data_IF_011998664935
#
_entry.id   IF_011998664935
#
_cell.length_a   1.000
_cell.length_b   1.000
_cell.length_c   1.000
_cell.angle_alpha   90.00
_cell.angle_beta   90.00
_cell.angle_gamma   90.00
#
_symmetry.space_group_name_H-M   'P 1'
#
loop_
_entity.id
_entity.type
_entity.pdbx_description
1 polymer ?
#
# COMPACT_ATOMS: atom_id res chain seq x y z
N UNK A 1 24.61 21.97 41.74
CA UNK A 1 23.34 21.20 41.83
C UNK A 1 22.30 21.38 40.82
N UNK A 2 21.92 22.84 40.93
CA UNK A 2 21.28 23.50 40.06
C UNK A 2 20.67 23.47 38.56
N UNK A 3 22.49 23.08 37.55
CA UNK A 3 22.52 23.03 36.65
C UNK A 3 22.21 21.72 35.75
N UNK A 4 22.40 20.72 36.58
CA UNK A 4 21.87 19.31 36.08
C UNK A 4 20.62 18.86 35.96
N UNK A 5 19.89 19.76 37.08
CA UNK A 5 18.16 19.59 36.81
C UNK A 5 17.84 20.18 36.12
N UNK A 6 17.97 21.57 35.30
CA UNK A 6 17.97 22.46 34.68
C UNK A 6 17.80 21.72 33.03
N UNK A 7 19.42 21.25 33.00
CA UNK A 7 19.50 20.44 31.39
C UNK A 7 18.81 19.08 31.49
N UNK A 8 18.18 18.57 32.78
CA UNK A 8 17.26 17.21 32.79
C UNK A 8 16.05 17.44 32.35
N UNK A 9 15.71 18.84 33.36
CA UNK A 9 14.36 19.54 32.56
C UNK A 9 14.33 19.95 30.85
N UNK A 10 15.30 20.47 30.38
CA UNK A 10 15.06 20.85 28.93
C UNK A 10 15.19 19.54 28.20
N UNK A 11 15.88 18.51 28.79
CA UNK A 11 16.00 17.46 27.64
C UNK A 11 15.04 16.47 27.75
N UNK A 12 14.30 16.46 29.25
CA UNK A 12 12.92 15.68 29.56
C UNK A 12 11.73 16.31 28.08
N UNK A 13 11.81 18.08 27.99
CA UNK A 13 11.18 18.88 27.66
C UNK A 13 11.34 19.15 26.14
N UNK A 14 12.69 18.78 25.41
CA UNK A 14 12.65 18.61 24.47
C UNK A 14 12.31 17.29 23.76
N UNK A 15 12.66 16.03 24.57
CA UNK A 15 12.15 14.31 24.02
C UNK A 15 10.78 14.39 24.05
N UNK A 16 9.95 15.14 25.03
CA UNK A 16 8.44 15.43 25.52
C UNK A 16 7.65 16.27 24.59
N UNK A 17 8.87 16.83 23.61
CA UNK A 17 7.91 18.26 22.91
C UNK A 17 7.02 17.34 21.69
N UNK A 18 5.82 17.78 21.73
CA UNK A 18 5.04 17.46 20.79
C UNK A 18 5.64 17.14 18.99
N UNK A 19 6.70 18.03 18.73
CA UNK A 19 7.06 18.11 17.71
C UNK A 19 8.22 16.97 17.30
N UNK A 20 9.06 16.42 18.36
CA UNK A 20 9.93 15.22 18.65
C UNK A 20 8.72 14.19 18.46
N UNK A 21 8.10 14.07 19.23
CA UNK A 21 6.94 12.61 19.35
C UNK A 21 6.46 12.68 17.84
N UNK A 22 5.82 13.47 17.17
CA UNK A 22 6.15 13.69 15.90
C UNK A 22 6.75 12.80 14.79
N UNK A 23 8.02 13.67 14.67
CA UNK A 23 9.10 13.21 14.17
C UNK A 23 9.56 11.63 14.69
N UNK A 24 9.20 11.35 15.39
CA UNK A 24 9.50 9.82 15.88
C UNK A 24 8.53 8.71 15.48
N UNK A 25 7.59 9.20 15.41
CA UNK A 25 6.20 8.30 14.93
C UNK A 25 6.54 8.07 13.29
N UNK A 26 6.94 9.37 13.01
CA UNK A 26 6.47 9.37 11.45
C UNK A 26 7.84 8.75 10.66
N UNK A 27 9.21 8.77 11.39
CA UNK A 27 10.05 8.17 11.22
C UNK A 27 10.33 6.78 11.37
N UNK A 28 9.78 6.51 12.68
CA UNK A 28 9.63 5.02 12.84
C UNK A 28 8.42 4.42 12.15
N UNK A 29 7.23 5.35 12.00
CA UNK A 29 6.14 4.48 11.14
C UNK A 29 6.67 4.23 9.60
N UNK A 30 7.35 4.83 9.27
CA UNK A 30 7.97 5.21 7.58
C UNK A 30 8.81 3.59 7.52
N UNK A 31 10.07 3.37 8.43
CA UNK A 31 10.92 2.64 8.67
C UNK A 31 9.81 1.06 8.48
N UNK A 32 8.64 1.47 9.16
CA UNK A 32 7.96 -0.13 9.40
C UNK A 32 6.98 -0.38 8.39
N UNK A 33 7.14 0.84 7.84
CA UNK A 33 6.09 0.48 6.34
C UNK A 33 7.05 -0.26 5.18
N UNK A 34 8.25 0.67 5.36
CA UNK A 34 9.22 0.07 4.60
C UNK A 34 9.34 -1.27 4.21
N UNK A 35 10.00 -1.31 5.52
CA UNK A 35 10.24 -2.86 5.75
C UNK A 35 9.33 -4.00 5.73
N UNK A 36 7.92 -3.54 6.12
CA UNK A 36 6.85 -4.49 5.97
C UNK A 36 6.86 -4.81 4.06
N UNK A 37 6.34 -3.78 3.36
CA UNK A 37 6.50 -3.92 2.34
C UNK A 37 7.40 -4.12 1.52
N UNK A 38 8.57 -4.37 1.94
CA UNK A 38 10.00 -5.56 1.50
C UNK A 38 9.80 -7.05 1.25
N UNK A 39 8.92 -7.23 2.93
CA UNK A 39 8.88 -8.31 3.10
C UNK A 39 7.91 -8.97 2.52
N UNK A 40 6.36 -8.33 2.29
CA UNK A 40 5.58 -8.63 1.67
C UNK A 40 5.98 -8.29 0.29
N UNK A 41 6.78 -8.20 -0.50
CA UNK A 41 7.35 -8.04 -1.84
C UNK A 41 7.58 -9.11 -1.87
N UNK A 42 8.79 -9.82 -1.24
CA UNK A 42 9.15 -10.91 -1.44
C UNK A 42 8.92 -12.50 -0.89
N UNK A 43 8.04 -12.57 0.00
CA UNK A 43 6.71 -13.32 0.16
C UNK A 43 5.74 -13.70 -0.76
N UNK A 44 5.35 -12.50 -1.54
CA UNK A 44 4.42 -12.03 -2.84
C UNK A 44 5.01 -13.06 -4.09
N UNK A 45 6.54 -12.78 -4.36
CA UNK A 45 7.25 -13.32 -5.20
C UNK A 45 7.71 -14.62 -4.82
N UNK A 46 8.38 -15.11 -3.94
CA UNK A 46 8.19 -16.70 -3.46
C UNK A 46 6.97 -17.15 -3.35
N UNK A 47 5.52 -17.20 -2.94
CA UNK A 47 4.62 -17.18 -3.31
C UNK A 47 4.24 -17.43 -5.10
N UNK A 48 4.53 -16.85 -5.72
CA UNK A 48 3.90 -16.92 -7.23
C UNK A 48 5.12 -17.89 -7.95
N UNK A 49 6.76 -17.77 -7.56
CA UNK A 49 7.92 -18.82 -8.09
C UNK A 49 7.15 -20.07 -7.79
N UNK A 50 6.86 -20.24 -6.27
CA UNK A 50 6.10 -21.29 -6.00
C UNK A 50 5.09 -21.94 -6.82
N UNK A 51 3.94 -21.31 -7.21
CA UNK A 51 2.97 -22.11 -8.28
C UNK A 51 3.71 -21.95 -9.39
N UNK A 52 4.38 -21.45 -10.00
CA UNK A 52 5.33 -21.34 -11.41
C UNK A 52 5.87 -22.96 -11.17
N UNK A 53 6.68 -23.76 -10.03
CA UNK A 53 6.95 -24.46 -9.94
C UNK A 53 6.33 -25.75 -9.78
N UNK A 54 5.14 -25.28 -9.44
CA UNK A 54 4.33 -26.18 -9.13
C UNK A 54 3.77 -26.32 -10.53
N UNK A 55 3.56 -25.44 -11.20
CA UNK A 55 2.45 -25.72 -13.05
C UNK A 55 3.88 -26.29 -14.04
N UNK A 56 5.06 -25.98 -13.52
CA UNK A 56 6.14 -26.12 -14.78
C UNK A 56 6.26 -27.70 -14.61
N UNK A 57 6.20 -28.03 -13.63
CA UNK A 57 6.22 -29.92 -13.27
C UNK A 57 4.94 -30.80 -14.05
N UNK A 58 3.72 -29.97 -14.14
CA UNK A 58 2.42 -31.10 -14.68
C UNK A 58 1.21 -29.49 -14.22
N UNK A 59 1.28 -28.56 -15.95
CA UNK A 59 -0.17 -27.94 -15.90
C UNK A 59 -1.48 -27.96 -15.20
N UNK A 60 -1.47 -29.91 -15.37
CA UNK A 60 -2.64 -29.80 -14.71
C UNK A 60 -3.17 -29.58 -12.99
N UNK A 61 -1.67 -29.58 -12.23
CA UNK A 61 -1.71 -28.91 -10.93
C UNK A 61 -2.70 -27.68 -10.61
N UNK A 62 -2.53 -26.59 -11.91
CA UNK A 62 -3.48 -25.70 -11.50
C UNK A 62 -5.04 -25.54 -11.74
N UNK A 63 -5.68 -27.31 -12.15
CA UNK A 63 -7.02 -27.36 -12.40
C UNK A 63 -7.28 -27.32 -10.73
N UNK A 64 -6.09 -27.83 -10.03
CA UNK A 64 -6.86 -28.36 -8.67
C UNK A 64 -6.50 -27.35 -7.87
N UNK A 65 -4.94 -26.63 -7.78
CA UNK A 65 -4.76 -25.21 -6.72
C UNK A 65 -5.17 -24.13 -6.99
N UNK A 66 -5.84 -23.56 -8.18
CA UNK A 66 -5.98 -22.89 -8.26
C UNK A 66 -7.53 -22.67 -7.36
N UNK A 67 -9.00 -23.48 -8.28
CA UNK A 67 -9.76 -23.56 -7.62
C UNK A 67 -10.01 -23.85 -6.10
N UNK A 68 -9.36 -24.68 -5.66
CA UNK A 68 -9.15 -25.14 -4.11
C UNK A 68 -8.72 -23.62 -3.58
N UNK A 69 -7.78 -23.34 -3.63
CA UNK A 69 -7.20 -21.86 -3.11
C UNK A 69 -8.23 -20.62 -3.22
N UNK A 70 -8.77 -20.53 -4.64
CA UNK A 70 -9.57 -19.68 -4.19
C UNK A 70 -10.93 -20.16 -3.22
N UNK A 71 -11.40 -21.13 -3.22
CA UNK A 71 -12.68 -21.59 -2.64
C UNK A 71 -12.13 -21.13 -0.93
N UNK A 72 -10.90 -21.50 -0.80
CA UNK A 72 -10.38 -21.44 0.47
C UNK A 72 -10.56 -19.72 1.07
N UNK A 73 -9.88 -19.24 0.40
CA UNK A 73 -10.31 -17.60 0.15
C UNK A 73 -11.11 -16.85 0.28
N UNK A 74 -12.66 -17.92 -0.55
CA UNK A 74 -13.54 -17.15 -0.73
C UNK A 74 -14.26 -17.46 1.11
N UNK A 75 -14.31 -18.56 0.97
CA UNK A 75 -14.69 -18.92 2.63
C UNK A 75 -13.73 -18.36 3.85
N UNK A 76 -12.57 -17.90 3.66
CA UNK A 76 -12.12 -17.16 4.89
C UNK A 76 -12.75 -15.56 4.86
N UNK A 77 -12.41 -15.12 3.45
CA UNK A 77 -13.52 -14.05 3.09
C UNK A 77 -14.57 -13.69 3.49
N UNK A 78 -15.44 -14.42 3.75
CA UNK A 78 -16.71 -14.31 3.81
C UNK A 78 -17.15 -14.70 5.61
N UNK A 79 -16.05 -15.24 5.77
CA UNK A 79 -16.06 -15.20 7.72
C UNK A 79 -15.51 -14.46 8.49
N UNK A 80 -14.49 -14.98 9.17
CA UNK A 80 -13.12 -14.54 9.89
C UNK A 80 -12.68 -13.51 9.47
N UNK A 81 -12.11 -13.57 8.41
CA UNK A 81 -11.64 -12.08 7.60
C UNK A 81 -12.13 -11.16 6.64
N UNK A 82 -13.66 -11.29 7.21
CA UNK A 82 -14.48 -10.30 6.19
C UNK A 82 -13.75 -8.74 5.69
N UNK A 83 -13.32 -7.92 7.24
CA UNK A 83 -12.73 -6.86 6.83
C UNK A 83 -11.28 -6.70 5.72
N UNK A 84 -10.93 -8.16 5.39
CA UNK A 84 -9.63 -8.35 4.49
C UNK A 84 -10.20 -7.97 2.71
N UNK A 85 -11.81 -8.20 2.88
CA UNK A 85 -11.95 -7.99 1.79
C UNK A 85 -11.46 -6.94 0.12
N UNK A 86 -11.65 -7.10 -0.32
CA UNK A 86 -11.11 -5.71 -1.67
C UNK A 86 -9.60 -6.04 -1.61
N UNK A 87 -9.05 -4.52 -2.11
CA UNK A 87 -8.03 -4.28 -2.68
C UNK A 87 -7.15 -3.51 -1.28
N UNK A 88 -7.93 -2.57 -0.80
CA UNK A 88 -7.71 -1.72 0.50
C UNK A 88 -7.33 -0.53 0.34
N UNK A 89 -7.25 -0.09 -1.25
CA UNK A 89 -7.36 1.49 -1.66
C UNK A 89 -8.50 1.81 -0.91
N UNK A 90 -10.02 1.42 -1.38
CA UNK A 90 -11.27 2.03 -0.86
C UNK A 90 -11.57 2.04 0.86
N UNK A 91 -10.85 1.06 1.98
CA UNK A 91 -10.66 0.80 3.13
C UNK A 91 -10.30 2.70 3.57
N UNK A 92 -8.95 2.31 2.83
CA UNK A 92 -7.79 3.43 3.01
C UNK A 92 -8.89 5.07 2.68
N UNK A 93 -8.96 5.27 1.92
CA UNK A 93 -9.95 6.46 1.25
C UNK A 93 -11.35 6.57 2.18
N UNK A 94 -12.17 5.71 2.28
CA UNK A 94 -13.07 5.89 2.94
C UNK A 94 -13.06 6.18 5.24
N UNK A 95 -11.52 5.77 5.25
CA UNK A 95 -11.04 6.00 6.50
C UNK A 95 -10.43 7.72 6.79
N UNK A 96 -10.15 8.09 5.41
CA UNK A 96 -9.63 9.42 4.88
C UNK A 96 -10.72 10.18 5.31
N UNK A 97 -12.07 9.92 4.47
CA UNK A 97 -13.06 10.97 3.96
C UNK A 97 -14.00 10.94 4.96
N UNK A 98 -14.17 9.93 5.98
CA UNK A 98 -15.13 10.33 6.96
C UNK A 98 -14.09 9.04 8.79
N UNK A 99 -13.65 10.33 9.68
CA UNK A 99 -12.78 10.02 10.32
C UNK A 99 -13.40 9.17 11.25
N UNK A 100 -14.36 8.66 11.27
CA UNK A 100 -14.55 7.66 12.43
C UNK A 100 -14.05 6.46 13.08
N UNK A 101 -13.97 6.66 14.47
CA UNK A 101 -12.69 5.64 14.78
C UNK A 101 -13.70 4.37 14.83
N UNK A 102 -14.49 3.84 15.26
CA UNK A 102 -15.27 2.35 15.25
C UNK A 102 -14.32 1.82 13.67
N UNK A 103 -14.89 2.74 12.30
CA UNK A 103 -14.18 2.40 11.04
C UNK A 103 -12.72 2.11 11.24
N UNK A 104 -12.17 2.70 11.40
CA UNK A 104 -10.35 2.69 11.51
C UNK A 104 -9.92 1.94 12.19
N UNK A 105 -10.11 1.72 13.21
CA UNK A 105 -10.09 0.69 14.16
C UNK A 105 -10.13 -1.02 14.00
N UNK A 106 -11.51 -0.82 13.20
CA UNK A 106 -11.71 -2.42 12.82
C UNK A 106 -11.36 -2.48 11.18
N UNK A 107 -11.01 -1.45 10.37
CA UNK A 107 -10.08 -1.85 8.78
C UNK A 107 -8.84 -1.67 8.85
N UNK A 108 -8.13 -0.78 10.06
CA UNK A 108 -7.00 -0.57 10.05
C UNK A 108 -6.06 -1.16 11.12
N UNK A 109 -6.53 -2.43 11.81
CA UNK A 109 -6.34 -3.45 12.89
C UNK A 109 -5.15 -3.85 11.99
N UNK A 110 -3.88 -4.21 13.12
CA UNK A 110 -2.85 -5.17 12.98
C UNK A 110 -3.19 -6.30 12.04
N UNK A 111 -4.46 -6.81 13.13
CA UNK A 111 -4.99 -8.58 12.04
C UNK A 111 -5.30 -8.32 10.85
N UNK A 112 -6.60 -7.41 10.31
CA UNK A 112 -6.96 -7.19 9.33
C UNK A 112 -5.89 -6.69 8.39
N UNK A 113 -4.55 -5.97 8.51
CA UNK A 113 -3.41 -5.95 7.78
C UNK A 113 -2.08 -7.21 7.35
N UNK A 114 -2.09 -7.77 8.44
CA UNK A 114 -1.82 -9.32 8.89
C UNK A 114 -2.63 -10.00 7.68
N UNK A 115 -3.58 -10.48 7.67
CA UNK A 115 -4.74 -11.20 6.69
C UNK A 115 -4.72 -10.64 5.15
N UNK A 116 -4.70 -9.95 5.07
CA UNK A 116 -4.79 -8.69 3.76
C UNK A 116 -3.51 -9.19 3.49
N UNK A 117 -2.25 -9.39 4.19
CA UNK A 117 -0.76 -9.64 3.19
C UNK A 117 -0.92 -11.02 3.23
N UNK A 118 -1.34 -11.95 4.12
CA UNK A 118 -1.38 -13.20 4.10
C UNK A 118 -2.09 -14.30 2.82
N UNK A 119 -3.51 -13.36 2.69
CA UNK A 119 -5.05 -13.67 1.61
C UNK A 119 -3.94 -13.14 0.07
N UNK A 120 -3.46 -12.01 0.21
CA UNK A 120 -2.74 -11.60 -1.25
C UNK A 120 -1.62 -12.64 -1.40
N UNK A 121 -0.41 -13.40 -0.61
CA UNK A 121 0.68 -13.75 -0.73
C UNK A 121 -0.38 -15.02 -1.17
N UNK A 122 -1.23 -15.82 -0.78
CA UNK A 122 -1.80 -17.10 -0.91
C UNK A 122 -2.85 -17.47 -1.87
N UNK A 123 -3.44 -15.72 -2.70
CA UNK A 123 -4.21 -15.98 -4.22
C UNK A 123 -2.69 -15.96 -4.73
N UNK A 124 -1.30 -15.49 -5.01
CA UNK A 124 -0.82 -15.24 -5.97
C UNK A 124 -0.12 -16.66 -6.23
N UNK A 125 0.07 -17.45 -5.11
CA UNK A 125 0.23 -18.96 -4.84
C UNK A 125 -1.20 -20.04 -5.25
N UNK A 126 -1.81 -19.60 -5.50
CA UNK A 126 -3.25 -20.14 -6.39
C UNK A 126 -3.02 -19.61 -7.50
N UNK A 127 -2.11 -18.76 -8.26
CA UNK A 127 -2.09 -18.42 -9.18
C UNK A 127 -3.30 -17.02 -9.94
N UNK A 128 -3.60 -16.43 -9.05
CA UNK A 128 -4.71 -15.17 -9.26
C UNK A 128 -3.68 -14.23 -9.85
N UNK A 129 -4.44 -13.31 -10.56
CA UNK A 129 -4.26 -12.11 -11.43
C UNK A 129 -4.15 -11.29 -10.46
N UNK A 130 -3.68 -10.78 -9.91
CA UNK A 130 -3.66 -9.56 -8.43
C UNK A 130 -2.72 -8.84 -8.57
N UNK A 131 -2.57 -7.21 -8.20
CA UNK A 131 -1.58 -6.61 -7.87
C UNK A 131 -1.86 -6.68 -6.14
N UNK A 132 -0.10 -6.42 -5.93
CA UNK A 132 -0.23 -6.48 -4.33
C UNK A 132 0.23 -4.76 -4.08
N UNK A 133 0.11 -3.73 -4.99
CA UNK A 133 -0.27 -2.05 -4.33
C UNK A 133 -1.09 -1.91 -3.15
N UNK A 134 -2.58 -2.54 -3.54
CA UNK A 134 -3.10 -2.17 -2.83
C UNK A 134 -3.21 -2.58 -1.08
N UNK A 135 -3.24 -3.95 -1.15
CA UNK A 135 -2.43 -4.46 -0.12
C UNK A 135 -1.19 -3.85 0.86
N UNK A 136 -0.57 -3.00 0.07
CA UNK A 136 0.88 -2.66 0.83
C UNK A 136 0.52 -0.89 1.22
N UNK A 137 -0.83 -0.15 0.20
CA UNK A 137 -0.74 1.00 0.76
C UNK A 137 -1.65 0.85 2.21
N UNK A 138 -3.08 -0.20 2.04
CA UNK A 138 -3.49 -0.61 2.77
C UNK A 138 -2.57 -0.66 4.17
N UNK A 139 -1.59 -1.57 3.88
CA UNK A 139 -1.18 -1.49 5.34
C UNK A 139 0.05 -0.47 6.11
N UNK A 140 0.54 0.33 5.19
CA UNK A 140 1.32 1.31 5.16
C UNK A 140 0.60 2.55 5.78
N UNK A 141 -0.71 2.67 5.31
CA UNK A 141 -1.75 3.47 5.85
C UNK A 141 -2.03 2.61 7.45
N UNK A 142 -2.07 1.18 7.45
CA UNK A 142 -2.39 1.08 8.98
C UNK A 142 -1.52 1.16 9.76
N UNK A 143 -0.31 1.21 9.29
CA UNK A 143 1.14 0.93 10.26
C UNK A 143 1.27 2.62 11.09
N UNK A 144 1.16 3.05 9.77
CA UNK A 144 1.38 4.63 10.13
C UNK A 144 0.38 5.14 11.15
N UNK A 145 -0.81 4.81 10.86
CA UNK A 145 -1.93 4.85 11.64
C UNK A 145 -1.65 4.87 13.37
N UNK A 146 -1.19 3.28 13.33
CA UNK A 146 -0.93 2.41 14.98
C UNK A 146 0.15 3.68 15.34
N UNK A 147 1.31 3.65 14.42
CA UNK A 147 2.53 4.68 15.19
C UNK A 147 1.90 6.33 15.77
N UNK A 148 1.05 6.88 14.76
CA UNK A 148 0.65 8.21 15.46
C UNK A 148 -0.37 7.21 17.02
N UNK A 149 -1.06 6.66 16.74
CA UNK A 149 -1.66 6.79 17.81
C UNK A 149 -0.78 5.85 19.03
N UNK A 150 0.39 5.50 18.66
CA UNK A 150 1.32 4.94 20.09
C UNK A 150 1.79 6.33 20.74
N UNK A 151 2.15 7.41 19.52
CA UNK A 151 2.81 8.17 20.27
C UNK A 151 1.65 9.08 20.63
N UNK A 152 0.71 9.13 20.95
CA UNK A 152 -0.61 9.58 21.65
C UNK A 152 -0.98 10.48 21.07
N UNK A 153 -1.14 10.45 19.45
CA UNK A 153 -1.74 11.34 19.16
C UNK A 153 -3.29 10.70 18.70
N UNK A 154 -4.23 11.90 19.09
CA UNK A 154 -5.70 11.37 19.24
C UNK A 154 -6.29 12.06 17.90
N UNK A 155 -6.13 13.19 17.91
CA UNK A 155 -7.22 14.67 16.72
C UNK A 155 -7.23 13.42 15.52
N UNK A 156 -8.53 12.79 15.06
CA UNK A 156 -9.07 12.61 14.12
C UNK A 156 -8.29 13.16 12.66
N UNK A 157 -8.15 14.18 12.20
CA UNK A 157 -7.28 15.34 11.49
C UNK A 157 -5.75 14.56 11.69
N UNK A 158 -5.08 15.03 12.70
CA UNK A 158 -3.60 14.43 12.51
C UNK A 158 -3.69 12.95 11.97
N UNK A 159 -4.22 11.93 12.58
CA UNK A 159 -4.47 11.03 12.46
C UNK A 159 -5.03 10.62 10.96
N UNK A 160 -5.73 11.23 10.04
CA UNK A 160 -5.88 11.38 8.57
C UNK A 160 -4.72 12.04 8.34
N UNK A 161 -3.59 12.43 8.54
CA UNK A 161 -1.89 12.94 7.71
C UNK A 161 -1.54 11.73 8.21
N UNK A 162 -0.94 10.84 9.31
CA UNK A 162 -0.88 9.73 9.45
C UNK A 162 -1.02 8.54 8.09
N UNK A 163 -2.55 8.10 8.21
CA UNK A 163 -2.86 7.21 7.33
C UNK A 163 -2.55 7.92 5.89
N UNK A 164 -2.26 9.06 5.33
CA UNK A 164 -2.33 9.42 3.87
C UNK A 164 -0.91 9.24 3.69
N UNK A 165 0.09 9.40 4.78
CA UNK A 165 1.63 9.58 4.53
C UNK A 165 1.87 8.20 4.98
N UNK A 166 1.28 7.30 5.32
CA UNK A 166 1.46 5.41 5.41
C UNK A 166 1.16 5.17 4.19
N UNK A 167 0.06 4.94 3.23
CA UNK A 167 -0.43 5.00 2.18
C UNK A 167 1.06 5.49 1.07
N UNK A 168 1.12 6.64 1.21
CA UNK A 168 2.18 7.31 0.18
C UNK A 168 3.60 6.34 0.16
N UNK A 169 3.78 6.17 1.69
CA UNK A 169 5.47 5.66 1.85
C UNK A 169 4.95 4.23 1.58
N UNK A 170 4.13 3.48 1.48
CA UNK A 170 3.88 2.18 0.89
C UNK A 170 4.36 2.11 -0.24
N UNK A 171 3.21 2.92 -1.06
CA UNK A 171 3.98 2.85 -2.77
C UNK A 171 5.59 3.68 -2.88
N UNK A 172 6.02 3.91 -2.22
CA UNK A 172 7.17 4.62 -2.40
C UNK A 172 8.19 3.37 -2.18
N UNK A 173 8.20 2.84 -1.40
CA UNK A 173 8.80 1.29 -0.57
C UNK A 173 8.54 0.39 -1.65
N UNK A 174 7.43 -0.13 -2.61
CA UNK A 174 6.89 -0.86 -3.24
C UNK A 174 7.45 -0.79 -4.59
N UNK A 175 7.62 0.47 -5.07
CA UNK A 175 8.00 0.56 -6.20
C UNK A 175 9.67 1.54 -6.62
N UNK A 176 10.08 1.69 -5.04
CA UNK A 176 11.40 2.22 -5.03
C UNK A 176 11.61 3.67 -5.78
N UNK A 177 10.39 4.35 -5.72
CA UNK A 177 9.86 5.65 -6.42
C UNK A 177 9.45 6.52 -5.82
N UNK A 178 10.22 7.70 -4.74
CA UNK A 178 9.56 8.16 -3.68
C UNK A 178 8.15 9.36 -4.55
N UNK A 179 8.71 9.94 -5.72
CA UNK A 179 8.15 10.43 -6.16
C UNK A 179 6.91 10.59 -7.13
N UNK A 180 6.17 8.53 -7.07
CA UNK A 180 4.88 8.13 -7.30
C UNK A 180 4.38 8.02 -6.19
N UNK A 181 4.83 7.39 -5.08
CA UNK A 181 3.98 7.62 -3.67
C UNK A 181 3.33 8.96 -3.25
N UNK A 182 4.40 10.43 -3.52
CA UNK A 182 3.95 11.68 -3.09
C UNK A 182 2.66 12.02 -4.45
N UNK A 183 2.45 11.64 -5.90
CA UNK A 183 1.66 11.68 -6.82
C UNK A 183 0.32 10.94 -6.34
N UNK A 184 0.51 9.79 -6.51
CA UNK A 184 -0.80 8.68 -5.83
C UNK A 184 -1.42 9.46 -4.45
N UNK A 185 -0.38 10.08 -3.40
CA UNK A 185 -1.20 10.60 -1.94
C UNK A 185 -2.21 11.63 -2.42
N UNK A 186 -1.81 12.67 -3.27
CA UNK A 186 -2.38 13.47 -3.93
C UNK A 186 -3.45 13.44 -4.64
N UNK A 187 -2.90 12.17 -5.99
CA UNK A 187 -4.65 12.27 -6.62
C UNK A 187 -4.95 11.28 -6.45
N UNK A 188 -4.83 9.94 -5.85
CA UNK A 188 -5.89 8.67 -5.65
C UNK A 188 -6.66 9.04 -4.16
N UNK A 189 -5.60 9.20 -3.06
CA UNK A 189 -6.00 9.01 -1.77
C UNK A 189 -6.45 10.37 -1.57
N UNK A 190 -5.69 11.68 -1.57
CA UNK A 190 -6.72 12.67 -0.80
C UNK A 190 -7.73 12.98 -1.91
N UNK A 191 -8.20 13.19 -2.69
CA UNK A 191 -9.18 13.25 -3.63
C UNK A 191 -9.54 14.64 -3.94
N UNK A 192 -8.47 15.34 -3.51
CA UNK A 192 -8.74 16.90 -3.26
C UNK A 192 -7.17 17.85 -3.36
N UNK A 193 -7.06 18.75 -4.54
CA UNK A 193 -5.92 18.80 -4.67
C UNK A 193 -5.78 20.07 -3.28
N UNK A 194 -6.32 20.39 -2.01
CA UNK A 194 -6.11 21.07 -1.02
C UNK A 194 -4.47 21.03 -0.54
N UNK A 195 -4.12 22.00 -0.64
CA UNK A 195 -2.86 22.75 0.07
C UNK A 195 -2.23 22.26 1.00
N UNK A 196 -1.84 21.32 0.98
CA UNK A 196 -0.47 21.01 2.14
C UNK A 196 0.29 19.46 1.48
N UNK A 197 0.97 20.52 0.82
CA UNK A 197 2.74 18.93 0.71
C UNK A 197 3.52 19.49 2.52
N UNK A 198 1.82 18.59 2.81
CA UNK A 198 2.38 18.46 4.68
C UNK A 198 3.61 17.96 4.73
N UNK A 199 4.75 18.49 5.40
CA UNK A 199 5.91 18.02 5.50
C UNK A 199 6.12 16.43 6.07
N UNK A 200 5.15 15.52 6.79
CA UNK A 200 4.32 14.78 6.87
C UNK A 200 4.47 13.41 5.93
N UNK A 201 3.94 13.85 4.99
CA UNK A 201 3.84 13.49 3.63
C UNK A 201 5.16 13.31 3.05
N UNK A 202 6.19 14.28 2.74
CA UNK A 202 7.16 14.41 1.89
C UNK A 202 8.12 13.66 3.39
N UNK A 203 8.23 13.80 4.50
CA UNK A 203 8.95 12.87 5.37
C UNK A 203 8.55 11.61 5.74
N UNK A 204 7.69 10.75 4.92
CA UNK A 204 7.21 9.65 5.62
C UNK A 204 7.39 9.09 4.14
N UNK A 205 7.60 9.39 3.03
CA UNK A 205 7.87 9.29 1.67
C UNK A 205 9.41 9.37 1.41
N UNK A 206 10.06 10.03 1.90
CA UNK A 206 11.23 9.92 1.47
C UNK A 206 12.68 8.64 2.55
N UNK A 207 11.65 8.93 3.82
CA UNK A 207 12.39 7.71 5.08
C UNK A 207 11.99 6.14 4.05
N UNK A 208 10.68 6.57 3.88
CA UNK A 208 10.19 4.91 3.37
C UNK A 208 11.55 4.44 1.97
N UNK A 209 11.65 5.53 0.79
CA UNK A 209 12.07 5.47 0.02
C UNK A 209 13.90 4.97 0.07
N UNK A 210 14.24 5.52 1.17
CA UNK A 210 15.36 5.88 1.53
C UNK A 210 15.81 4.48 2.25
N UNK A 211 14.58 3.77 2.93
CA UNK A 211 15.40 2.19 3.42
C UNK A 211 14.79 1.12 2.66
N UNK A 212 13.91 1.77 1.73
CA UNK A 212 13.68 0.72 0.27
C UNK A 212 15.12 0.28 -0.45
N UNK A 213 15.23 2.19 -0.81
CA UNK A 213 17.22 1.84 -1.53
C UNK A 213 17.89 1.38 -1.22
N UNK A 214 18.40 1.64 0.30
CA UNK A 214 19.24 0.99 1.52
C UNK A 214 18.89 -0.52 1.38
N UNK A 215 18.02 -1.11 1.25
CA UNK A 215 17.89 -2.61 1.53
C UNK A 215 17.83 -3.58 0.22
N UNK A 216 17.03 -2.71 -1.11
CA UNK A 216 16.97 -3.57 -2.15
C UNK A 216 17.63 -3.09 -3.37
N UNK A 217 18.64 -1.78 -2.89
CA UNK A 217 19.08 -1.65 -4.22
C UNK A 217 18.64 -0.07 -5.15
N UNK A 218 19.03 -0.16 -6.20
CA UNK A 218 18.85 0.82 -7.31
C UNK A 218 17.95 -0.44 -8.05
N UNK A 219 16.77 -0.79 -8.09
CA UNK A 219 16.06 -1.29 -9.05
C UNK A 219 15.22 -0.56 -9.70
N UNK A 220 14.68 -1.38 -10.50
CA UNK A 220 13.43 -0.64 -11.40
C UNK A 220 12.45 -1.90 -11.72
N UNK A 221 11.37 -1.66 -10.69
CA UNK A 221 10.11 -2.37 -10.82
C UNK A 221 9.97 -3.32 -11.93
N UNK A 222 9.85 -2.26 -13.25
CA UNK A 222 9.50 -2.88 -14.47
C UNK A 222 10.80 -3.42 -15.47
N UNK A 223 11.76 -3.17 -14.64
CA UNK A 223 13.12 -3.41 -15.76
C UNK A 223 13.60 -2.11 -16.44
N UNK A 224 14.57 -2.91 -17.20
CA UNK A 224 15.03 -1.94 -18.31
C UNK A 224 14.49 -2.20 -19.76
N UNK A 225 14.30 -1.60 -20.00
CA UNK A 225 13.43 -1.84 -21.67
C UNK A 225 14.47 -0.65 -22.92
N UNK A 226 15.40 -1.65 -23.52
CA UNK A 226 16.19 -1.49 -24.30
C UNK A 226 15.88 -0.85 -25.88
N UNK A 227 14.33 -0.60 -25.80
CA UNK A 227 13.79 -0.98 -26.98
C UNK A 227 13.77 1.12 -27.75
N UNK A 228 14.17 1.46 -28.81
CA UNK A 228 13.97 2.60 -29.13
C UNK A 228 12.78 2.54 -29.94
N UNK A 229 12.09 3.72 -29.82
CA UNK A 229 10.71 3.87 -30.48
C UNK A 229 11.46 4.64 -31.84
N UNK A 230 11.32 4.01 -33.12
CA UNK A 230 11.81 5.28 -34.11
C UNK A 230 10.51 6.37 -34.13
N UNK A 231 11.25 7.35 -34.85
CA UNK A 231 10.61 8.19 -35.28
C UNK A 231 10.09 8.09 -36.49
N UNK A 232 8.66 8.62 -36.66
CA UNK A 232 7.81 8.31 -37.96
C UNK A 232 6.42 7.05 -37.71
N UNK A 233 6.59 6.12 -38.15
CA UNK A 233 5.76 4.88 -38.29
C UNK A 233 5.58 4.53 -36.46
N UNK A 234 6.46 5.14 -35.38
CA UNK A 234 6.00 4.58 -34.07
C UNK A 234 5.05 5.74 -33.23
N UNK A 235 5.05 6.81 -34.00
CA UNK A 235 4.35 7.87 -33.17
C UNK A 235 2.02 7.37 -33.65
N UNK A 236 2.33 6.39 -35.04
CA UNK A 236 0.64 6.21 -35.25
C UNK A 236 0.29 4.77 -34.40
N UNK A 237 1.69 3.73 -33.84
CA UNK A 237 1.69 2.60 -33.35
C UNK A 237 1.03 3.14 -31.73
N UNK A 238 1.75 4.43 -31.55
CA UNK A 238 1.21 4.80 -29.87
C UNK A 238 0.20 5.32 -30.33
N UNK A 239 -0.42 6.18 -31.28
CA UNK A 239 -1.98 6.79 -31.34
C UNK A 239 -2.50 5.36 -31.01
N UNK A 240 -2.83 4.55 -31.91
CA UNK A 240 -3.27 3.39 -32.18
C UNK A 240 -2.95 2.33 -30.71
N UNK A 241 -1.90 2.00 -30.14
CA UNK A 241 -2.47 1.46 -28.64
C UNK A 241 -3.01 1.93 -27.74
N UNK A 242 -3.12 3.46 -27.75
CA UNK A 242 -3.60 4.41 -27.14
C UNK A 242 -4.92 4.39 -27.19
N UNK A 243 -6.10 4.68 -28.56
CA UNK A 243 -7.34 4.47 -28.41
C UNK A 243 -7.70 2.65 -28.53
N UNK A 244 -6.96 1.71 -28.93
CA UNK A 244 -7.38 0.77 -28.60
C UNK A 244 -7.68 0.09 -26.75
N UNK A 245 -6.25 0.50 -25.95
CA UNK A 245 -5.90 0.09 -24.99
C UNK A 245 -7.13 1.50 -23.88
N UNK A 246 -7.64 2.38 -24.51
CA UNK A 246 -8.74 3.32 -23.94
C UNK A 246 -9.86 2.99 -24.24
N UNK A 247 -10.40 2.25 -25.51
CA UNK A 247 -11.95 0.93 -25.31
C UNK A 247 -11.73 0.72 -24.64
N UNK A 248 -11.03 -0.72 -24.57
CA UNK A 248 -10.97 -1.79 -23.77
C UNK A 248 -10.33 -1.76 -22.26
N UNK A 249 -10.03 -0.79 -22.15
CA UNK A 249 -10.18 -0.18 -20.64
C UNK A 249 -11.10 0.23 -20.24
N UNK A 250 -12.12 1.13 -20.63
CA UNK A 250 -13.49 1.75 -20.99
C UNK A 250 -14.36 0.78 -20.63
N UNK A 251 -14.12 -0.60 -21.78
CA UNK A 251 -14.99 -1.68 -21.86
C UNK A 251 -14.80 -2.64 -20.47
N UNK A 252 -13.94 -2.76 -20.04
CA UNK A 252 -13.28 -3.93 -19.15
C UNK A 252 -14.18 -2.88 -17.62
N UNK A 253 -14.17 -1.47 -17.65
CA UNK A 253 -14.39 -0.74 -16.67
C UNK A 253 -15.86 -0.64 -16.25
N UNK A 254 -16.39 -0.84 -17.48
CA UNK A 254 -18.16 -1.22 -17.65
C UNK A 254 -18.80 -2.66 -17.30
N UNK A 255 -17.55 -3.34 -17.75
CA UNK A 255 -17.99 -4.97 -17.18
C UNK A 255 -18.02 -4.54 -15.99
N UNK A 256 -16.94 -4.80 -14.85
CA UNK A 256 -16.69 -4.68 -13.29
C UNK A 256 -18.03 -3.93 -13.05
N UNK A 257 -18.71 -2.67 -13.29
CA UNK A 257 -18.97 -1.73 -12.46
C UNK A 257 -20.55 -2.58 -12.45
N UNK A 258 -21.06 -3.20 -14.13
CA UNK A 258 -22.16 -4.42 -14.12
C UNK A 258 -22.36 -4.90 -13.39
N UNK A 259 -21.24 -5.86 -13.38
CA UNK A 259 -21.06 -6.96 -12.56
C UNK A 259 -21.47 -6.71 -10.80
N UNK A 260 -20.37 -5.86 -10.45
CA UNK A 260 -20.81 -5.16 -9.09
C UNK A 260 -22.38 -4.83 -8.70
N UNK A 261 -23.08 -4.22 -9.83
CA UNK A 261 -24.39 -3.96 -9.82
C UNK A 261 -24.73 -5.04 -9.81
N UNK A 262 -25.01 -5.73 -10.30
CA UNK A 262 -26.07 -7.47 -10.58
C UNK A 262 -25.87 -8.01 -9.31
N UNK A 263 -24.90 -7.50 -7.93
CA UNK A 263 -25.30 -8.45 -6.53
C UNK A 263 -26.13 -7.44 -5.90
N UNK A 264 -27.17 -8.40 -5.05
CA UNK A 264 -28.27 -7.83 -3.93
C UNK A 264 -27.07 -7.69 -2.74
N UNK A 265 -27.93 -6.46 -1.99
CA UNK A 265 -27.13 -6.53 -0.90
C UNK A 265 -27.14 -7.03 -0.24
#
# INVERSE_FOLDING_TARGET
>A
MTDLHRLRGRITALVLSEAWRRRAALWGGAVAVALVAILFAKASDAAFHLFQRITAHSPWWALLLTPGIFALLAWLTSGVLKPTRGSGIPQVIAALDKPDEPFRKTNLSPAVSAGKLLLTSLSLLGGASVGREGPTVHVGASLMYLFGRWFGFRDPRELSHFLLAGGAAGIAAAFNTPLAGIVFAIEELSGRFEHRFSGTLLTAVIVGGVVSLGLLGNYTYFGHVSARLPLGQGWLAILLCGVVAGLLGGLFARAVLASAAGRPR
#
